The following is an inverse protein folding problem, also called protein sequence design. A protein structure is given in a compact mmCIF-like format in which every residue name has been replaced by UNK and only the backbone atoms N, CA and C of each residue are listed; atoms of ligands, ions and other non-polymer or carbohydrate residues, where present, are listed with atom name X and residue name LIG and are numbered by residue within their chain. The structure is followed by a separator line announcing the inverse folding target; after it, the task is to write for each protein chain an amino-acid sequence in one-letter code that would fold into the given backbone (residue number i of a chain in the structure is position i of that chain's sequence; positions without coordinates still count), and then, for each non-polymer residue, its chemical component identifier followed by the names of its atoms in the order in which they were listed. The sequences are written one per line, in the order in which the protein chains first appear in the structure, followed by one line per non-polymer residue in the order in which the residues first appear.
data_IF_650390206046
#
_entry.id   IF_650390206046
#
_cell.length_a   1.000
_cell.length_b   1.000
_cell.length_c   1.000
_cell.angle_alpha   90.00
_cell.angle_beta   90.00
_cell.angle_gamma   90.00
#
_symmetry.space_group_name_H-M   'P 1'
#
loop_
_entity.id
_entity.type
_entity.pdbx_description
1 polymer ?
#
# COMPACT_ATOMS: atom_id res chain seq x y z
N UNK A 1 -1.03 20.59 -20.42
CA UNK A 1 -0.95 18.96 -20.69
C UNK A 1 0.19 18.46 -19.53
N UNK A 2 -0.27 17.68 -18.56
CA UNK A 2 0.52 17.46 -17.91
C UNK A 2 2.11 16.07 -18.46
N UNK A 3 2.83 16.24 -18.85
CA UNK A 3 3.40 14.91 -19.34
C UNK A 3 3.68 13.58 -18.41
N UNK A 4 2.69 12.67 -18.97
CA UNK A 4 2.96 11.51 -17.93
C UNK A 4 4.62 11.45 -18.29
N UNK A 5 5.15 11.64 -17.23
CA UNK A 5 6.49 10.91 -17.10
C UNK A 5 6.58 8.97 -17.14
N UNK A 6 7.23 8.79 -18.20
CA UNK A 6 7.16 7.22 -18.76
C UNK A 6 7.96 6.87 -16.87
N UNK A 7 7.27 5.66 -16.45
CA UNK A 7 7.72 4.66 -15.02
C UNK A 7 8.73 4.51 -15.70
N UNK A 8 9.83 4.41 -15.25
CA UNK A 8 11.19 3.94 -15.32
C UNK A 8 11.57 2.90 -15.05
N UNK A 9 11.13 2.31 -14.13
CA UNK A 9 11.24 1.55 -12.90
C UNK A 9 11.05 0.06 -13.24
N UNK A 10 11.87 -0.82 -13.41
CA UNK A 10 12.46 -2.33 -13.51
C UNK A 10 11.44 -2.88 -12.28
N UNK A 11 10.84 -4.23 -12.69
CA UNK A 11 10.06 -4.25 -11.50
C UNK A 11 11.28 -5.74 -11.79
N UNK A 12 10.60 -6.67 -10.54
CA UNK A 12 11.47 -7.97 -10.59
C UNK A 12 10.52 -9.01 -11.06
N UNK A 13 11.21 -9.64 -12.01
CA UNK A 13 11.31 -10.93 -12.72
C UNK A 13 10.19 -12.23 -12.77
N UNK A 14 9.43 -12.36 -13.12
CA UNK A 14 8.59 -14.03 -13.16
C UNK A 14 9.56 -14.97 -12.57
N UNK A 15 9.70 -15.40 -11.16
CA UNK A 15 10.54 -16.60 -10.77
C UNK A 15 11.74 -15.81 -9.86
N UNK A 16 11.58 -14.65 -9.91
CA UNK A 16 13.19 -14.04 -8.60
C UNK A 16 12.78 -15.08 -7.62
N UNK A 17 14.06 -15.17 -6.93
CA UNK A 17 13.78 -16.21 -5.84
C UNK A 17 14.21 -15.10 -4.89
N UNK A 18 13.56 -14.70 -3.22
CA UNK A 18 14.32 -14.23 -2.74
C UNK A 18 14.27 -14.48 -1.28
N UNK A 19 15.65 -15.61 -0.77
CA UNK A 19 16.12 -15.99 0.26
C UNK A 19 15.98 -14.97 1.31
N UNK A 20 14.93 -15.29 2.53
CA UNK A 20 14.98 -13.99 3.81
C UNK A 20 15.82 -15.38 4.38
N UNK A 21 15.67 -17.01 4.95
CA UNK A 21 16.90 -17.69 5.26
C UNK A 21 16.77 -19.31 4.98
N UNK A 22 17.38 -20.00 5.14
CA UNK A 22 17.90 -21.46 4.59
C UNK A 22 16.31 -21.67 4.06
N UNK A 23 15.30 -21.78 5.68
CA UNK A 23 14.31 -22.50 5.16
C UNK A 23 12.69 -20.97 4.99
N UNK A 24 13.22 -19.95 4.81
CA UNK A 24 12.13 -18.84 3.67
C UNK A 24 12.92 -18.17 2.67
N UNK A 25 11.99 -18.77 1.55
CA UNK A 25 12.11 -17.53 0.83
C UNK A 25 10.83 -17.27 -0.19
N UNK A 26 10.76 -16.40 -0.85
CA UNK A 26 9.65 -15.70 -1.24
C UNK A 26 10.11 -15.85 -3.16
N UNK A 27 8.96 -16.07 -3.71
CA UNK A 27 8.88 -15.89 -5.10
C UNK A 27 7.76 -15.23 -5.56
N UNK A 28 8.50 -14.27 -6.31
CA UNK A 28 8.07 -13.15 -7.39
C UNK A 28 7.43 -14.18 -8.70
N UNK A 29 6.03 -13.97 -8.12
CA UNK A 29 4.69 -14.18 -9.81
C UNK A 29 4.38 -13.01 -11.06
N UNK A 30 3.83 -12.26 -10.65
CA UNK A 30 3.84 -10.98 -11.33
C UNK A 30 3.68 -9.63 -10.47
N UNK A 31 3.95 -8.96 -11.69
CA UNK A 31 3.64 -7.13 -11.34
C UNK A 31 2.13 -7.11 -11.08
N UNK A 32 1.80 -7.10 -9.75
CA UNK A 32 0.03 -6.76 -9.73
C UNK A 32 -0.01 -5.15 -9.63
N UNK A 33 0.75 -4.26 -9.77
CA UNK A 33 0.71 -2.81 -10.08
C UNK A 33 2.03 -1.88 -9.45
N UNK A 34 1.75 -0.47 -9.18
CA UNK A 34 2.37 0.19 -8.81
C UNK A 34 2.48 1.54 -8.13
N UNK A 35 2.92 1.94 -7.12
CA UNK A 35 2.48 3.51 -6.85
C UNK A 35 3.72 4.32 -6.61
N UNK A 36 3.42 5.38 -6.29
CA UNK A 36 4.97 6.78 -6.26
C UNK A 36 5.71 6.10 -5.83
N UNK A 37 5.30 5.06 -4.42
CA UNK A 37 6.79 5.03 -3.70
C UNK A 37 7.06 3.33 -3.64
N UNK A 38 6.41 2.30 -4.64
CA UNK A 38 6.65 0.86 -3.98
C UNK A 38 6.43 0.57 -6.15
N UNK A 39 6.98 -0.58 -5.82
CA UNK A 39 6.16 -1.73 -7.10
C UNK A 39 5.86 -2.92 -6.01
N UNK A 40 4.62 -3.12 -6.68
CA UNK A 40 3.39 -4.39 -5.89
C UNK A 40 3.65 -5.63 -6.51
N UNK A 41 3.81 -6.52 -6.13
CA UNK A 41 3.89 -8.08 -6.41
C UNK A 41 3.06 -9.14 -6.21
N UNK A 42 2.63 -10.21 -6.71
CA UNK A 42 1.81 -10.85 -6.30
C UNK A 42 3.16 -12.32 -6.12
N UNK A 43 3.10 -13.35 -5.58
CA UNK A 43 4.18 -14.04 -5.08
C UNK A 43 3.67 -15.27 -3.94
N UNK A 44 4.94 -16.29 -4.30
CA UNK A 44 4.89 -17.42 -3.23
C UNK A 44 5.60 -17.41 -2.13
N UNK A 45 5.14 -17.24 -0.92
CA UNK A 45 6.11 -17.45 0.31
C UNK A 45 6.42 -18.84 0.65
N UNK A 46 7.13 -19.53 1.34
CA UNK A 46 7.47 -20.66 1.93
C UNK A 46 7.94 -20.10 3.15
N UNK A 47 7.06 -20.69 4.02
CA UNK A 47 7.37 -20.69 5.84
C UNK A 47 8.36 -21.41 6.25
N UNK A 48 9.03 -21.88 7.32
CA UNK A 48 10.27 -22.31 8.10
C UNK A 48 9.60 -24.00 7.91
N UNK A 49 7.83 -24.26 7.52
CA UNK A 49 7.73 -26.05 7.70
C UNK A 49 7.90 -25.83 6.06
N UNK A 50 7.92 -25.42 5.18
CA UNK A 50 7.88 -25.68 3.68
C UNK A 50 6.65 -25.26 2.95
N UNK A 51 5.39 -25.09 3.85
CA UNK A 51 4.18 -24.58 3.69
C UNK A 51 4.01 -23.25 2.86
N UNK A 52 3.31 -23.62 1.23
CA UNK A 52 2.99 -22.36 0.36
C UNK A 52 2.16 -21.17 1.11
N UNK A 53 2.24 -20.12 1.27
CA UNK A 53 1.63 -18.64 1.10
C UNK A 53 1.50 -18.01 0.11
N UNK A 54 -0.19 -17.49 -0.53
CA UNK A 54 -0.10 -16.37 -1.64
C UNK A 54 0.09 -15.43 -0.87
N UNK A 55 1.02 -14.14 -1.25
CA UNK A 55 1.26 -13.12 -0.65
C UNK A 55 1.26 -12.14 -1.29
N UNK A 56 1.07 -10.72 -1.44
CA UNK A 56 1.23 -9.71 -1.90
C UNK A 56 2.37 -9.10 -1.46
N UNK A 57 3.46 -8.53 -2.39
CA UNK A 57 4.76 -8.11 -1.74
C UNK A 57 4.83 -6.27 -2.22
N UNK A 58 5.04 -5.23 -1.17
CA UNK A 58 5.37 -4.21 -1.71
C UNK A 58 6.73 -3.51 -1.58
N UNK A 59 7.59 -3.79 -2.62
CA UNK A 59 8.67 -3.27 -2.94
C UNK A 59 9.34 -1.65 -2.51
N UNK A 60 9.94 -1.09 -1.55
CA UNK A 60 10.02 0.27 -1.77
C UNK A 60 11.15 0.59 -3.16
N UNK A 61 10.15 1.56 -4.28
CA UNK A 61 11.21 1.56 -5.49
C UNK A 61 10.46 2.84 -5.46
N UNK A 62 10.75 3.81 -5.03
CA UNK A 62 10.11 5.44 -5.05
C UNK A 62 10.25 5.81 -6.59
N UNK A 63 9.78 6.16 -7.57
CA UNK A 63 9.53 6.47 -8.58
C UNK A 63 10.37 8.36 -8.62
N UNK A 64 10.01 8.58 -7.55
CA UNK A 64 10.79 10.29 -7.45
C UNK A 64 12.14 10.00 -7.25
N UNK A 65 13.15 9.12 -7.50
CA UNK A 65 14.02 9.26 -6.98
C UNK A 65 15.10 7.98 -8.28
N UNK A 66 15.97 8.41 -8.99
CA UNK A 66 16.73 7.35 -9.83
C UNK A 66 17.72 6.73 -9.33
N UNK A 67 16.25 5.63 -9.64
CA UNK A 67 17.80 4.15 -9.22
C UNK A 67 17.78 3.17 -10.14
N UNK A 68 18.68 2.51 -10.59
CA UNK A 68 19.06 1.34 -11.42
C UNK A 68 18.91 0.03 -10.36
N UNK A 69 17.94 -0.87 -11.98
CA UNK A 69 17.85 -2.28 -11.34
C UNK A 69 19.49 -3.04 -11.71
N UNK A 70 20.14 -3.68 -10.73
CA UNK A 70 21.36 -4.48 -11.28
C UNK A 70 20.44 -5.70 -11.70
N UNK A 71 21.26 -6.63 -12.47
CA UNK A 71 20.86 -8.16 -12.80
C UNK A 71 20.63 -9.12 -11.51
N UNK A 72 21.15 -8.97 -10.53
CA UNK A 72 21.29 -9.10 -9.25
C UNK A 72 19.88 -9.39 -8.66
N UNK A 73 19.07 -8.14 -8.90
CA UNK A 73 17.71 -7.45 -8.54
C UNK A 73 17.97 -6.65 -7.50
N UNK A 74 19.66 -5.83 -7.34
CA UNK A 74 19.40 -4.92 -6.37
C UNK A 74 19.57 -3.67 -6.66
N UNK A 75 18.75 -2.86 -6.11
CA UNK A 75 18.44 -1.61 -6.34
C UNK A 75 19.98 -0.16 -5.66
N UNK A 76 20.55 0.25 -7.18
CA UNK A 76 21.35 0.82 -7.03
C UNK A 76 21.10 2.31 -6.80
N UNK A 77 21.11 3.59 -6.07
CA UNK A 77 20.91 5.04 -6.23
C UNK A 77 22.05 5.52 -7.47
N UNK A 78 22.00 6.35 -8.00
CA UNK A 78 22.52 7.18 -8.95
C UNK A 78 23.08 8.10 -8.85
N UNK A 79 22.83 8.87 -7.69
CA UNK A 79 22.86 10.02 -7.31
C UNK A 79 23.44 9.73 -5.42
N UNK A 80 21.79 10.49 -5.10
CA UNK A 80 22.42 10.94 -3.24
C UNK A 80 21.98 9.25 -2.68
N UNK A 81 22.82 8.61 -1.96
CA UNK A 81 22.30 7.46 -1.93
C UNK A 81 20.87 7.61 -0.24
N UNK A 82 21.49 8.52 0.60
CA UNK A 82 20.82 9.24 1.49
C UNK A 82 19.30 9.88 0.90
N UNK A 83 18.86 10.57 -0.10
CA UNK A 83 17.85 10.18 -0.60
C UNK A 83 16.93 8.96 -0.63
N UNK A 84 17.77 7.86 -0.64
CA UNK A 84 17.09 6.49 -1.14
C UNK A 84 17.12 6.07 0.53
N UNK A 85 17.48 6.06 1.43
CA UNK A 85 17.60 5.72 3.07
C UNK A 85 16.29 6.25 3.46
N UNK A 86 15.96 7.83 3.34
CA UNK A 86 15.30 8.55 3.21
C UNK A 86 13.86 7.81 3.27
N UNK A 87 13.32 7.78 1.74
CA UNK A 87 12.77 7.06 1.60
C UNK A 87 12.30 5.61 2.03
N UNK A 88 13.41 4.82 2.02
CA UNK A 88 13.20 3.41 2.95
C UNK A 88 12.67 3.46 4.50
N UNK A 89 12.97 4.63 4.82
CA UNK A 89 12.70 5.04 6.43
C UNK A 89 10.69 5.49 6.79
N UNK A 90 10.88 6.36 5.68
CA UNK A 90 8.93 6.67 5.52
C UNK A 90 8.37 5.51 5.29
N UNK A 91 8.80 4.40 4.39
CA UNK A 91 8.42 3.69 3.74
C UNK A 91 7.87 2.45 4.90
N UNK A 92 8.76 2.34 5.80
CA UNK A 92 8.58 1.45 7.08
C UNK A 92 7.98 2.39 8.08
N UNK A 93 8.06 3.19 8.18
CA UNK A 93 7.08 4.10 9.06
C UNK A 93 5.56 4.27 8.87
N UNK A 94 5.48 4.70 7.52
CA UNK A 94 4.38 4.58 7.34
C UNK A 94 3.47 3.10 8.18
N UNK A 95 4.35 2.34 7.56
CA UNK A 95 3.51 0.75 7.75
C UNK A 95 3.63 0.46 9.28
N UNK A 96 4.83 1.32 10.21
CA UNK A 96 4.43 0.75 11.23
C UNK A 96 2.89 1.97 12.11
N UNK A 97 3.14 3.31 11.60
CA UNK A 97 1.89 3.90 11.76
C UNK A 97 0.78 3.31 12.01
N UNK A 98 0.75 2.73 10.54
CA UNK A 98 -0.78 1.74 9.84
C UNK A 98 -0.98 0.79 11.18
N UNK A 99 0.08 -0.42 11.44
CA UNK A 99 -0.19 -1.26 12.04
C UNK A 99 -0.66 -0.65 13.66
N UNK A 100 -0.31 0.85 14.05
CA UNK A 100 0.01 1.31 15.62
C UNK A 100 -2.07 1.77 15.04
N UNK A 101 -1.99 2.44 14.26
CA UNK A 101 -3.70 3.02 14.10
C UNK A 101 -4.53 1.47 13.88
N UNK A 102 -4.05 0.77 13.32
CA UNK A 102 -5.43 -0.56 13.29
C UNK A 102 -5.32 -1.24 14.54
N UNK A 103 -4.41 -1.42 15.81
CA UNK A 103 -4.21 -2.05 16.99
C UNK A 103 -5.01 -0.84 17.71
N UNK A 104 -5.06 0.25 17.37
CA UNK A 104 -5.71 1.43 18.41
C UNK A 104 -6.99 1.32 18.20
N UNK A 105 -7.70 1.42 17.04
CA UNK A 105 -8.94 1.42 16.39
C UNK A 105 -9.72 0.42 16.33
N UNK A 106 -9.06 -0.86 16.78
CA UNK A 106 -9.88 -2.27 16.73
C UNK A 106 -10.62 -2.49 15.07
N UNK A 107 -9.38 -2.12 14.46
CA UNK A 107 -9.53 -2.39 13.20
C UNK A 107 -8.81 -3.91 12.08
N UNK A 108 -8.79 -4.95 13.11
CA UNK A 108 -8.33 -5.66 12.67
C UNK A 108 -8.87 -6.60 12.11
N UNK A 109 -10.00 -6.27 11.99
CA UNK A 109 -11.10 -7.54 11.12
C UNK A 109 -11.44 -6.22 9.83
N UNK A 110 -11.13 -5.38 9.47
CA UNK A 110 -10.84 -4.35 8.24
C UNK A 110 -9.88 -4.26 7.76
N UNK A 111 -8.72 -4.84 8.07
CA UNK A 111 -7.22 -4.40 7.43
C UNK A 111 -6.50 -5.62 7.46
N UNK A 112 -5.22 -5.31 6.53
CA UNK A 112 -4.60 -6.89 6.20
C UNK A 112 -2.91 -6.50 7.08
N UNK A 113 -2.58 -7.36 8.07
CA UNK A 113 -1.86 -7.81 8.84
C UNK A 113 -0.81 -8.29 7.87
N UNK A 114 0.27 -7.55 7.91
CA UNK A 114 1.67 -7.64 7.23
C UNK A 114 2.72 -9.26 7.80
N UNK A 115 2.59 -10.29 7.48
CA UNK A 115 3.32 -11.64 7.68
C UNK A 115 5.25 -10.62 7.98
N UNK A 116 5.83 -10.48 7.07
CA UNK A 116 7.18 -9.83 7.58
C UNK A 116 7.28 -7.96 7.06
N UNK A 117 8.60 -7.35 7.67
CA UNK A 117 9.36 -6.74 6.66
C UNK A 117 10.91 -7.14 6.57
N UNK A 118 11.08 -7.28 5.33
CA UNK A 118 12.55 -7.60 4.83
C UNK A 118 13.07 -6.71 4.21
N UNK A 119 14.18 -7.16 4.54
CA UNK A 119 15.45 -6.16 3.89
C UNK A 119 16.08 -6.92 2.97
N UNK A 120 16.50 -7.05 1.79
CA UNK A 120 17.35 -7.44 0.64
C UNK A 120 17.57 -6.58 -0.74
N UNK A 121 18.21 -6.87 -1.21
CA UNK A 121 18.36 -5.95 -3.27
C UNK A 121 18.51 -4.59 -2.77
N UNK A 122 19.01 -4.29 -1.85
CA UNK A 122 19.71 -2.95 -1.08
C UNK A 122 18.63 -2.14 -0.74
N UNK A 123 17.10 -2.91 -0.42
CA UNK A 123 15.97 -2.38 -0.27
C UNK A 123 14.74 -2.81 0.39
N UNK A 124 13.57 -1.77 0.60
CA UNK A 124 12.77 -2.66 2.01
C UNK A 124 11.61 -3.43 1.36
N UNK A 125 11.17 -4.68 1.70
CA UNK A 125 10.13 -5.22 1.05
C UNK A 125 8.88 -5.24 2.43
N UNK A 126 7.55 -5.35 1.88
CA UNK A 126 6.60 -5.53 2.97
C UNK A 126 5.63 -6.62 2.70
N UNK A 127 5.55 -7.61 3.41
CA UNK A 127 5.04 -8.74 2.69
C UNK A 127 3.34 -8.76 3.36
N UNK A 128 2.45 -9.08 2.34
CA UNK A 128 1.63 -8.85 2.88
C UNK A 128 0.40 -10.30 2.66
N UNK A 129 -0.32 -11.19 3.43
CA UNK A 129 -1.10 -11.71 3.19
C UNK A 129 -1.78 -11.43 1.80
N UNK A 130 -2.21 -12.49 0.80
CA UNK A 130 -3.39 -12.25 0.08
C UNK A 130 -4.66 -12.56 -0.33
N UNK A 131 -4.82 -12.43 1.50
CA UNK A 131 -6.76 -12.43 2.03
C UNK A 131 -7.47 -11.85 1.70
N UNK A 132 -8.08 -12.71 0.85
CA UNK A 132 -9.75 -12.42 0.29
C UNK A 132 -9.87 -10.96 -0.04
N UNK A 133 -10.43 -11.10 -1.42
CA UNK A 133 -11.91 -9.86 -1.55
C UNK A 133 -11.88 -9.55 -2.74
N UNK A 134 -12.78 -8.92 -2.95
CA UNK A 134 -12.63 -8.65 -4.86
C UNK A 134 -12.64 -7.09 -4.87
N UNK A 135 -11.12 -6.66 -5.27
CA UNK A 135 -11.21 -5.04 -5.67
C UNK A 135 -12.37 -4.92 -6.50
N UNK A 136 -12.74 -3.24 -5.43
CA UNK A 136 -14.33 -3.20 -5.68
C UNK A 136 -14.63 -2.10 -7.04
N UNK A 137 -13.39 -1.89 -8.13
CA UNK A 137 -13.51 -1.68 -9.24
C UNK A 137 -14.17 -2.52 -10.11
N UNK A 138 -13.74 -3.99 -9.65
CA UNK A 138 -14.90 -4.65 -10.15
C UNK A 138 -15.65 -5.77 -9.71
N UNK A 139 -16.00 -5.15 -8.77
CA UNK A 139 -16.99 -5.80 -7.76
C UNK A 139 -18.19 -4.98 -8.26
N UNK A 140 -19.42 -5.77 -8.98
CA UNK A 140 -20.76 -5.32 -8.90
C UNK A 140 -21.86 -5.78 -7.78
N UNK A 141 -22.19 -4.53 -6.65
CA UNK A 141 -23.37 -4.88 -5.92
C UNK A 141 -24.49 -5.28 -6.75
N UNK A 142 -25.08 -6.57 -5.99
CA UNK A 142 -26.03 -7.49 -6.33
C UNK A 142 -27.79 -6.61 -6.19
N UNK A 143 -27.44 -5.09 -5.30
CA UNK A 143 -28.92 -4.76 -5.30
C UNK A 143 -28.32 -3.42 -4.27
N UNK A 144 -29.00 -1.80 -4.27
CA UNK A 144 -28.79 -0.97 -3.84
C UNK A 144 -28.99 -1.29 -2.32
N UNK A 145 -30.04 -2.18 -1.07
CA UNK A 145 -29.19 -2.78 -0.42
C UNK A 145 -28.12 -3.36 -0.09
N UNK A 146 -27.20 -3.96 -0.51
CA UNK A 146 -26.07 -4.49 -0.33
C UNK A 146 -25.16 -3.25 -0.97
N UNK A 147 -24.94 -2.24 -2.02
CA UNK A 147 -24.17 -0.81 -1.74
C UNK A 147 -24.22 -0.06 -0.41
N UNK A 148 -25.46 -0.08 -0.18
CA UNK A 148 -25.59 1.00 1.34
C UNK A 148 -25.21 0.25 2.66
N UNK A 149 -24.78 -1.36 2.29
CA UNK A 149 -23.99 -1.92 3.78
C UNK A 149 -22.71 -1.58 3.29
N UNK A 150 -21.91 -1.91 2.46
CA UNK A 150 -20.78 -1.57 1.83
C UNK A 150 -20.52 0.00 2.05
N UNK A 151 -21.37 0.91 1.74
CA UNK A 151 -21.03 2.20 2.22
C UNK A 151 -20.93 2.93 3.56
N UNK A 152 -22.02 2.11 3.90
CA UNK A 152 -21.94 2.28 5.82
C UNK A 152 -20.56 1.56 6.53
N UNK A 153 -20.38 0.70 5.74
CA UNK A 153 -19.04 0.14 6.61
C UNK A 153 -17.66 0.74 6.11
N UNK A 154 -17.95 1.21 4.88
CA UNK A 154 -16.62 1.81 4.42
C UNK A 154 -16.83 3.64 5.78
N UNK A 155 -17.75 3.94 5.89
CA UNK A 155 -18.32 5.13 6.67
C UNK A 155 -17.63 5.00 7.97
N UNK A 156 -17.98 3.72 8.66
CA UNK A 156 -17.67 3.65 9.62
C UNK A 156 -16.31 3.48 10.22
N UNK A 157 -15.65 2.77 9.13
CA UNK A 157 -14.11 2.49 8.94
C UNK A 157 -13.04 4.30 9.10
N UNK A 158 -13.84 5.07 8.14
CA UNK A 158 -13.62 6.35 8.35
C UNK A 158 -13.72 7.12 9.31
N UNK A 159 -14.70 7.31 9.49
CA UNK A 159 -15.34 7.54 11.12
C UNK A 159 -14.25 7.57 12.40
N UNK A 160 -13.63 6.01 12.65
CA UNK A 160 -12.52 5.41 13.36
C UNK A 160 -11.33 6.19 13.53
N UNK A 161 -10.99 6.27 11.71
CA UNK A 161 -9.26 7.61 11.45
C UNK A 161 -10.00 9.12 11.82
N UNK A 162 -11.10 9.28 11.65
CA UNK A 162 -11.35 11.01 12.01
C UNK A 162 -11.46 11.11 13.82
N UNK A 163 -12.15 10.10 14.46
CA UNK A 163 -12.12 10.37 15.63
C UNK A 163 -10.46 9.64 16.45
N UNK A 164 -9.40 9.94 16.12
CA UNK A 164 -8.28 9.57 16.15
C UNK A 164 -7.29 10.71 16.01
N UNK A 165 -8.06 11.81 15.05
CA UNK A 165 -7.56 12.57 14.44
C UNK A 165 -6.41 12.47 12.95
N UNK A 166 -6.75 11.39 12.29
CA UNK A 166 -6.48 10.83 11.30
C UNK A 166 -7.20 11.26 10.22
N UNK A 167 -6.79 11.33 8.90
CA UNK A 167 -7.20 11.48 7.35
C UNK A 167 -6.89 10.87 6.63
N UNK A 168 -7.78 9.79 5.82
CA UNK A 168 -7.25 8.73 4.98
C UNK A 168 -6.22 9.20 3.69
N UNK A 169 -7.06 10.30 3.24
CA UNK A 169 -6.65 10.86 1.89
C UNK A 169 -6.64 10.51 0.63
N UNK A 170 -6.56 9.12 0.21
CA UNK A 170 -6.67 8.10 -0.58
C UNK A 170 -7.48 7.09 -0.56
N UNK A 171 -9.17 7.35 -0.36
CA UNK A 171 -10.10 6.64 -0.16
C UNK A 171 -10.57 6.97 -2.02
N UNK A 172 -10.50 5.83 -2.18
CA UNK A 172 -10.68 5.18 -3.90
C UNK A 172 -11.23 4.18 -3.92
N UNK A 173 -12.07 3.68 -5.08
CA UNK A 173 -12.39 1.94 -4.90
C UNK A 173 -11.66 1.16 -5.32
N UNK A 174 -9.94 1.50 -5.72
CA UNK A 174 -8.92 0.65 -5.82
C UNK A 174 -8.31 0.46 -4.49
N UNK A 175 -8.38 1.15 -3.55
CA UNK A 175 -8.42 0.75 -2.19
C UNK A 175 -9.48 0.27 -1.50
N UNK A 176 -10.46 -0.19 -1.95
CA UNK A 176 -11.52 -1.12 -1.25
C UNK A 176 -10.88 -2.49 -1.65
N UNK A 177 -11.62 -3.70 -0.59
CA UNK A 177 -11.73 -5.11 -0.88
C UNK A 177 -13.02 -5.32 -0.20
N UNK A 178 -13.90 -6.11 -0.87
CA UNK A 178 -15.12 -6.67 -0.95
C UNK A 178 -15.28 -8.21 -0.54
N UNK A 179 -15.39 -8.69 0.77
CA UNK A 179 -15.21 -10.08 1.31
C UNK A 179 -16.57 -10.42 0.84
N UNK A 180 -17.14 -11.17 -0.48
CA UNK A 180 -18.47 -12.09 -0.62
C UNK A 180 -18.77 -13.07 -0.26
N UNK A 181 -17.87 -13.63 0.88
CA UNK A 181 -18.37 -14.43 2.29
C UNK A 181 -19.03 -13.53 2.97
N UNK A 182 -18.77 -12.38 3.37
CA UNK A 182 -19.42 -11.45 4.50
C UNK A 182 -19.25 -10.25 3.78
N UNK A 183 -20.53 -9.63 3.16
CA UNK A 183 -20.71 -8.48 2.17
C UNK A 183 -20.86 -7.11 3.27
N UNK A 184 -21.04 -7.40 4.68
CA UNK A 184 -20.68 -6.45 5.39
C UNK A 184 -19.34 -6.50 6.08
N UNK A 185 -18.36 -7.00 5.42
CA UNK A 185 -16.83 -6.55 5.81
C UNK A 185 -16.71 -6.07 4.42
N UNK A 186 -16.34 -4.48 4.21
CA UNK A 186 -15.30 -3.80 3.58
C UNK A 186 -13.59 -3.79 4.50
N UNK A 187 -13.10 -4.19 3.06
CA UNK A 187 -11.60 -3.90 3.88
C UNK A 187 -10.99 -2.41 2.88
N UNK A 188 -10.98 -1.50 3.97
CA UNK A 188 -9.68 -0.23 3.34
C UNK A 188 -8.34 -1.29 3.50
N UNK A 189 -7.93 -0.77 1.75
CA UNK A 189 -6.46 -1.10 1.92
C UNK A 189 -5.40 -0.19 1.25
N UNK A 190 -4.44 -0.16 1.54
CA UNK A 190 -3.41 1.10 1.64
C UNK A 190 -3.55 2.48 2.15
N UNK A 191 -2.54 2.46 2.88
CA UNK A 191 -2.63 3.42 3.95
C UNK A 191 -1.53 4.23 3.93
N UNK A 192 -0.86 4.55 2.92
CA UNK A 192 0.52 5.43 2.63
C UNK A 192 -0.04 6.88 2.32
N UNK A 193 -1.14 7.43 2.13
CA UNK A 193 -1.26 8.68 2.45
C UNK A 193 -1.97 9.08 4.00
N UNK A 194 -2.54 8.06 4.99
CA UNK A 194 -2.78 8.16 6.19
C UNK A 194 -2.18 9.68 7.34
N UNK A 195 -2.83 10.35 7.15
CA UNK A 195 -1.55 11.47 7.99
C UNK A 195 -2.43 12.21 9.26
N UNK A 196 -1.92 12.30 10.23
CA UNK A 196 -2.55 12.86 10.97
C UNK A 196 -2.60 14.56 10.97
N UNK A 197 -3.64 14.80 11.28
CA UNK A 197 -4.72 16.56 11.42
C UNK A 197 -3.01 17.14 11.54
N UNK A 198 -2.71 17.21 12.76
CA UNK A 198 -1.93 18.01 13.25
C UNK A 198 -0.55 18.00 12.43
N UNK A 199 -0.32 16.85 11.64
CA UNK A 199 1.08 16.90 10.22
C UNK A 199 0.96 17.59 9.69
N UNK A 200 -0.08 18.14 9.06
CA UNK A 200 -0.35 18.49 8.10
C UNK A 200 -0.02 20.11 8.04
N UNK A 201 1.50 19.79 6.95
CA UNK A 201 1.99 21.68 6.77
C UNK A 201 1.20 22.18 5.06
N UNK A 202 1.53 23.75 5.22
CA UNK A 202 0.91 24.13 4.08
C UNK A 202 1.97 24.00 3.23
N UNK A 203 1.83 23.59 1.91
CA UNK A 203 3.01 23.55 0.90
C UNK A 203 3.92 22.19 1.05
N UNK A 204 3.44 21.03 1.98
CA UNK A 204 4.00 19.97 1.98
C UNK A 204 2.78 19.62 0.86
N UNK A 205 3.33 18.69 -0.04
CA UNK A 205 1.84 18.85 -1.37
C UNK A 205 1.29 17.62 -0.78
N UNK A 206 0.11 17.30 -0.60
CA UNK A 206 -0.97 16.72 0.13
C UNK A 206 -1.53 15.25 -1.24
N UNK A 207 -0.91 13.88 -0.63
CA UNK A 207 -1.39 13.01 -1.59
C UNK A 207 -2.82 13.54 -2.22
N UNK A 208 -3.27 12.99 -3.29
CA UNK A 208 -4.18 13.09 -3.98
C UNK A 208 -4.30 12.21 -5.22
N UNK A 209 -5.92 11.94 -5.47
CA UNK A 209 -5.73 10.97 -6.65
C UNK A 209 -7.03 11.56 -7.51
N UNK A 210 -6.77 11.82 -8.90
CA UNK A 210 -7.67 12.27 -9.89
C UNK A 210 -8.60 11.90 -10.13
N UNK A 211 -10.15 12.83 -9.90
CA UNK A 211 -11.84 12.32 -9.70
C UNK A 211 -12.28 11.90 -8.33
N UNK A 212 -11.66 11.38 -7.14
CA UNK A 212 -11.65 11.49 -5.98
C UNK A 212 -11.33 12.03 -4.74
N UNK A 213 -10.27 12.98 -4.96
CA UNK A 213 -10.04 13.81 -4.03
C UNK A 213 -10.87 15.25 -4.10
N UNK A 214 -10.73 15.53 -3.21
CA UNK A 214 -11.41 16.95 -2.89
C UNK A 214 -11.19 18.35 -3.66
N UNK A 215 -11.98 19.30 -4.05
CA UNK A 215 -11.16 20.32 -4.26
C UNK A 215 -9.79 21.31 -3.23
N UNK A 216 -10.38 21.30 -2.14
CA UNK A 216 -9.32 21.86 -1.57
C UNK A 216 -8.28 20.69 -1.13
N UNK A 217 -8.14 19.79 -0.99
CA UNK A 217 -7.01 18.76 -0.97
C UNK A 217 -6.53 18.89 -2.56
N UNK A 218 -6.74 19.04 -3.45
CA UNK A 218 -5.93 19.47 -4.40
C UNK A 218 -5.20 20.43 -4.91
N UNK A 219 -5.73 21.92 -4.24
CA UNK A 219 -5.34 22.94 -3.98
C UNK A 219 -4.40 23.23 -3.00
N UNK A 220 -4.62 22.16 -2.32
CA UNK A 220 -3.59 22.65 -0.91
C UNK A 220 -3.88 23.12 0.41
N UNK A 221 -5.19 23.52 0.30
CA UNK A 221 -5.70 24.33 1.38
C UNK A 221 -5.94 23.94 2.55
N UNK A 222 -5.11 24.62 3.27
CA UNK A 222 -5.24 23.17 5.13
C UNK A 222 -6.24 24.00 5.77
N UNK A 223 -6.48 25.01 5.63
CA UNK A 223 -7.44 26.24 6.23
C UNK A 223 -8.42 26.79 5.67
N UNK A 224 -9.77 27.68 5.96
CA UNK A 224 -10.57 28.67 5.49
C UNK A 224 -9.65 29.53 5.39
#
# INVERSE_FOLDING_TARGET
MRIKMRDMRIALCNGYEMKISENRKIRIADEAGRGAGCIVYDAIYWDQMQIKHKIRVRECYPAYIQLTRAATGELVPSGNPEKFEKAKNRFTDAYKRNTDIRNTLGLTNSTVNAVDVISCNHTVYILLPMDEGIDYRYYEDQSLQELFRHMKSLAQIILKYHQKGYLHLDIKPENVLILPETPEHVILFDFDSVTAIGELQKNAGIPYSDGFSAPEQMQGKIKK
#
